data_IF_265914953719
#
_entry.id   IF_265914953719
#
_cell.length_a   1.000
_cell.length_b   1.000
_cell.length_c   1.000
_cell.angle_alpha   90.00
_cell.angle_beta   90.00
_cell.angle_gamma   90.00
#
_symmetry.space_group_name_H-M   'P 1'
#
loop_
_entity.id
_entity.type
_entity.pdbx_description
1 polymer ?
#
# COMPACT_ATOMS: atom_id res chain seq x y z
N UNK A 1 -30.79 15.16 -3.29
CA UNK A 1 -32.38 15.82 -3.11
C UNK A 1 -33.10 15.59 -4.56
N UNK A 2 -33.33 14.56 -4.61
CA UNK A 2 -34.95 13.78 -4.70
C UNK A 2 -35.88 15.45 -4.58
N UNK A 3 -35.75 14.95 -6.13
CA UNK A 3 -37.29 15.05 -6.83
C UNK A 3 -38.60 15.71 -6.14
N UNK A 4 -38.58 16.86 -5.90
CA UNK A 4 -39.80 17.54 -5.20
C UNK A 4 -41.00 18.00 -6.47
N UNK A 5 -40.62 18.00 -7.80
CA UNK A 5 -41.22 18.24 -8.61
C UNK A 5 -42.15 17.29 -9.67
N UNK A 6 -41.88 16.03 -9.58
CA UNK A 6 -42.88 14.52 -9.82
C UNK A 6 -44.02 14.49 -8.91
N UNK A 7 -44.29 14.99 -7.70
CA UNK A 7 -45.11 14.88 -7.08
C UNK A 7 -46.66 15.67 -7.01
N UNK A 8 -46.44 16.75 -7.54
CA UNK A 8 -47.60 17.47 -8.24
C UNK A 8 -48.50 16.72 -9.19
N UNK A 9 -47.45 15.99 -10.39
CA UNK A 9 -47.72 15.70 -11.52
C UNK A 9 -48.52 14.62 -11.28
N UNK A 10 -48.13 13.63 -10.36
CA UNK A 10 -48.61 12.36 -10.36
C UNK A 10 -49.98 12.16 -9.49
N UNK A 11 -50.01 13.51 -8.48
CA UNK A 11 -50.98 13.72 -7.95
C UNK A 11 -52.74 13.93 -9.06
N UNK A 12 -52.21 15.11 -9.95
CA UNK A 12 -53.54 15.56 -11.22
C UNK A 12 -53.14 14.58 -12.03
N UNK A 13 -52.39 13.48 -12.30
CA UNK A 13 -52.88 12.61 -13.16
C UNK A 13 -54.07 11.48 -12.14
N UNK A 14 -53.65 10.75 -11.13
CA UNK A 14 -54.53 10.02 -10.19
C UNK A 14 -56.09 10.87 -9.68
N UNK A 15 -55.78 12.08 -9.27
CA UNK A 15 -57.72 12.61 -9.32
C UNK A 15 -58.01 12.92 -10.81
N UNK A 16 -57.49 13.01 -12.03
CA UNK A 16 -58.32 13.20 -13.34
C UNK A 16 -59.14 11.44 -13.58
N UNK A 17 -58.31 10.19 -13.19
CA UNK A 17 -58.93 9.03 -12.92
C UNK A 17 -59.70 8.49 -12.43
N UNK A 18 -59.43 8.61 -11.23
CA UNK A 18 -60.57 8.02 -9.43
C UNK A 18 -61.33 9.02 -9.50
N UNK A 19 -61.60 10.14 -9.79
CA UNK A 19 -63.04 11.04 -9.53
C UNK A 19 -64.08 10.81 -10.30
N UNK A 20 -63.95 10.40 -11.87
CA UNK A 20 -65.25 9.94 -12.38
C UNK A 20 -65.87 8.57 -12.15
N UNK A 21 -64.59 7.67 -11.58
CA UNK A 21 -64.72 6.13 -11.64
C UNK A 21 -65.71 6.14 -9.77
N UNK A 22 -65.27 7.01 -8.85
CA UNK A 22 -65.87 7.28 -7.45
C UNK A 22 -67.43 7.83 -7.46
N UNK A 23 -67.69 8.95 -8.39
CA UNK A 23 -68.76 9.78 -9.08
C UNK A 23 -70.17 8.69 -9.71
N UNK A 24 -69.40 7.91 -10.58
CA UNK A 24 -69.66 6.70 -11.15
C UNK A 24 -70.74 5.33 -10.22
N UNK A 25 -69.55 5.00 -9.16
CA UNK A 25 -70.20 4.42 -8.23
C UNK A 25 -71.03 4.80 -6.82
N UNK A 26 -71.20 6.46 -6.75
CA UNK A 26 -71.74 6.67 -6.04
C UNK A 26 -73.37 7.26 -6.97
N UNK A 27 -73.84 7.18 -7.94
CA UNK A 27 -74.53 7.75 -8.76
C UNK A 27 -75.67 6.32 -8.99
N UNK A 28 -75.04 4.91 -8.89
CA UNK A 28 -75.88 4.19 -9.78
C UNK A 28 -75.94 3.81 -10.86
N UNK A 29 -75.09 4.09 -11.61
CA UNK A 29 -74.97 3.95 -13.37
C UNK A 29 -74.44 2.65 -13.54
N UNK A 30 -76.03 2.43 -14.23
CA UNK A 30 -75.87 1.14 -14.91
C UNK A 30 -74.22 0.82 -16.29
N UNK A 31 -74.01 -0.09 -16.67
CA UNK A 31 -72.78 -0.44 -17.78
C UNK A 31 -72.87 0.42 -18.74
N UNK A 32 -73.65 1.02 -19.17
CA UNK A 32 -74.19 1.99 -20.32
C UNK A 32 -73.24 3.41 -19.81
N UNK A 33 -73.74 3.64 -18.71
CA UNK A 33 -72.91 5.13 -18.25
C UNK A 33 -71.75 5.40 -17.62
N UNK A 34 -70.68 4.29 -17.43
CA UNK A 34 -69.54 4.05 -17.73
C UNK A 34 -68.90 3.66 -19.03
N UNK A 35 -69.36 3.70 -19.88
CA UNK A 35 -69.25 3.61 -21.30
C UNK A 35 -69.57 5.11 -21.98
N UNK A 36 -70.42 5.59 -21.98
CA UNK A 36 -70.25 7.31 -21.76
C UNK A 36 -69.34 8.28 -21.30
N UNK A 37 -69.01 7.83 -20.24
CA UNK A 37 -67.92 8.39 -19.03
C UNK A 37 -66.56 8.22 -19.97
N UNK A 38 -66.36 6.82 -20.26
CA UNK A 38 -65.10 6.48 -21.42
C UNK A 38 -65.08 7.05 -22.82
N UNK A 39 -66.03 6.79 -23.10
CA UNK A 39 -66.08 8.04 -24.30
C UNK A 39 -66.02 9.37 -24.39
N UNK A 40 -66.20 10.24 -23.57
CA UNK A 40 -66.50 11.33 -23.29
C UNK A 40 -64.75 11.56 -22.98
N UNK A 41 -64.28 10.89 -22.31
CA UNK A 41 -62.86 11.29 -21.85
C UNK A 41 -61.84 11.01 -23.11
N UNK A 42 -62.46 9.87 -24.27
CA UNK A 42 -61.49 9.47 -25.10
C UNK A 42 -61.83 10.61 -26.08
N UNK A 43 -62.83 11.24 -26.20
CA UNK A 43 -63.13 12.26 -27.07
C UNK A 43 -62.34 13.98 -26.39
N UNK A 44 -62.35 13.72 -25.18
CA UNK A 44 -61.22 14.64 -24.49
C UNK A 44 -59.78 15.31 -25.24
N UNK A 45 -59.21 13.40 -25.23
CA UNK A 45 -57.84 13.25 -25.04
C UNK A 45 -57.88 13.48 -27.02
N UNK A 46 -58.32 12.86 -27.42
CA UNK A 46 -58.33 13.39 -29.12
C UNK A 46 -58.53 14.86 -29.72
N UNK A 47 -59.44 15.20 -29.21
CA UNK A 47 -59.70 16.84 -29.01
C UNK A 47 -58.11 17.92 -28.56
N UNK A 48 -57.97 16.94 -27.79
CA UNK A 48 -56.80 18.05 -26.80
C UNK A 48 -54.99 17.77 -27.61
N UNK A 49 -55.13 16.21 -27.71
CA UNK A 49 -53.91 15.71 -28.53
C UNK A 49 -53.85 16.53 -30.50
N UNK A 50 -55.04 16.66 -30.52
CA UNK A 50 -55.39 17.86 -32.45
C UNK A 50 -55.11 18.82 -31.89
N UNK A 51 -55.52 19.29 -30.97
CA UNK A 51 -55.13 21.09 -30.60
C UNK A 51 -53.16 21.17 -30.29
N UNK A 52 -53.36 20.16 -29.30
CA UNK A 52 -51.38 19.95 -29.59
C UNK A 52 -50.85 19.86 -30.57
N UNK A 53 -51.16 19.39 -31.47
CA UNK A 53 -50.29 18.65 -32.69
C UNK A 53 -50.83 20.16 -33.93
N UNK A 54 -51.98 20.88 -33.66
CA UNK A 54 -52.21 21.76 -34.20
C UNK A 54 -51.99 23.53 -34.09
N UNK A 55 -51.17 23.70 -32.73
CA UNK A 55 -50.33 24.61 -32.03
C UNK A 55 -49.04 24.36 -32.77
N UNK A 56 -48.59 24.95 -33.99
CA UNK A 56 -47.22 25.53 -34.87
C UNK A 56 -46.37 25.53 -33.75
N UNK A 57 -45.04 25.17 -33.66
CA UNK A 57 -44.13 25.16 -33.00
C UNK A 57 -43.77 26.74 -33.08
N UNK A 58 -44.34 28.19 -31.91
CA UNK A 58 -43.62 29.15 -32.19
C UNK A 58 -42.67 29.04 -32.48
N UNK A 59 -41.53 29.36 -33.57
CA UNK A 59 -40.51 29.43 -33.88
C UNK A 59 -39.75 30.64 -31.89
N UNK A 60 -39.05 29.76 -31.45
CA UNK A 60 -37.93 30.60 -30.67
C UNK A 60 -37.60 31.64 -31.42
N UNK A 61 -37.83 33.01 -31.10
CA UNK A 61 -37.13 34.32 -31.57
C UNK A 61 -35.86 33.43 -30.15
N UNK A 62 -34.75 33.20 -30.78
CA UNK A 62 -33.64 33.73 -29.80
C UNK A 62 -33.76 34.98 -30.32
N UNK A 63 -33.57 35.71 -28.71
CA UNK A 63 -33.06 37.18 -29.02
C UNK A 63 -31.85 37.30 -29.63
N UNK A 64 -31.75 38.05 -30.77
CA UNK A 64 -30.45 38.05 -31.71
C UNK A 64 -29.29 38.40 -30.75
N UNK A 65 -28.66 37.62 -30.73
CA UNK A 65 -26.85 37.05 -29.75
C UNK A 65 -26.33 38.22 -30.57
N UNK A 66 -25.48 39.17 -30.48
CA UNK A 66 -25.14 40.35 -30.50
C UNK A 66 -24.09 39.64 -31.31
N UNK A 67 -24.10 39.55 -32.80
CA UNK A 67 -23.26 38.61 -34.02
C UNK A 67 -21.56 38.58 -33.16
N UNK A 68 -21.30 37.62 -32.58
CA UNK A 68 -19.95 37.13 -31.99
C UNK A 68 -18.80 37.56 -32.80
N UNK A 69 -18.82 39.16 -31.77
CA UNK A 69 -18.02 39.96 -32.21
C UNK A 69 -16.61 39.28 -32.59
N UNK A 70 -15.83 39.77 -33.49
CA UNK A 70 -14.42 38.43 -33.37
C UNK A 70 -13.65 38.92 -32.55
N UNK A 71 -13.43 37.65 -31.67
CA UNK A 71 -12.84 37.94 -30.28
C UNK A 71 -11.24 37.73 -30.87
N UNK A 72 -10.92 39.39 -30.40
CA UNK A 72 -9.30 39.44 -31.05
C UNK A 72 -8.74 38.74 -30.18
N UNK A 73 -7.64 37.12 -30.41
CA UNK A 73 -7.05 36.16 -29.53
C UNK A 73 -6.47 37.33 -28.28
N UNK A 74 -6.82 37.25 -27.17
CA UNK A 74 -6.03 37.72 -26.06
C UNK A 74 -4.70 37.14 -26.57
N UNK A 75 -3.77 38.51 -26.69
CA UNK A 75 -2.35 37.90 -26.61
C UNK A 75 -2.05 37.00 -25.55
N UNK A 76 -1.78 36.32 -25.49
CA UNK A 76 -1.46 34.86 -24.51
C UNK A 76 0.21 34.49 -24.31
N UNK A 77 0.58 35.20 -23.50
CA UNK A 77 2.39 34.78 -23.60
C UNK A 77 2.47 34.10 -22.20
N UNK A 78 3.27 32.39 -22.81
CA UNK A 78 4.16 31.75 -22.43
C UNK A 78 5.71 31.40 -21.74
N UNK A 79 5.85 30.69 -20.72
CA UNK A 79 7.33 30.72 -19.97
C UNK A 79 7.02 29.31 -19.11
N UNK A 80 7.91 28.24 -19.54
CA UNK A 80 8.50 27.31 -18.59
C UNK A 80 9.24 27.95 -17.80
N UNK A 81 8.59 27.62 -16.31
CA UNK A 81 8.99 27.96 -14.83
C UNK A 81 9.85 26.27 -14.53
N UNK A 82 11.53 26.57 -14.88
CA UNK A 82 11.84 25.02 -14.67
C UNK A 82 12.23 24.36 -13.19
N UNK A 83 12.48 23.22 -12.90
CA UNK A 83 12.98 22.91 -11.36
C UNK A 83 13.29 23.71 -10.45
N UNK A 84 11.98 24.22 -9.42
CA UNK A 84 12.60 25.32 -8.49
C UNK A 84 11.70 24.51 -7.38
N UNK A 85 12.94 24.80 -6.26
CA UNK A 85 12.76 24.04 -4.53
C UNK A 85 11.91 25.09 -3.99
N UNK A 86 10.64 23.85 -3.48
CA UNK A 86 9.44 24.52 -2.82
C UNK A 86 9.30 23.97 -1.65
N UNK A 87 9.04 24.51 -0.26
CA UNK A 87 8.85 24.05 0.90
C UNK A 87 7.90 22.95 0.90
N UNK A 88 7.89 22.06 1.76
CA UNK A 88 7.30 21.25 2.40
C UNK A 88 6.96 21.08 3.68
N UNK A 89 6.01 20.51 4.73
CA UNK A 89 5.38 20.44 5.84
C UNK A 89 6.92 19.59 6.81
N UNK A 90 7.33 18.75 5.92
CA UNK A 90 8.57 17.69 6.65
C UNK A 90 9.59 18.53 6.67
N UNK A 91 10.85 18.67 7.43
CA UNK A 91 11.43 19.11 8.35
C UNK A 91 13.09 18.35 7.57
N UNK A 92 13.93 19.23 7.03
CA UNK A 92 14.76 18.82 6.15
C UNK A 92 14.32 18.52 4.87
N UNK A 93 13.38 18.62 4.14
CA UNK A 93 12.69 18.22 2.72
C UNK A 93 11.72 19.37 1.83
N UNK A 94 12.35 19.26 0.77
CA UNK A 94 11.65 19.83 -0.05
C UNK A 94 11.26 19.10 -1.50
N UNK A 95 10.12 20.07 -1.67
CA UNK A 95 9.38 19.63 -3.45
C UNK A 95 10.36 20.54 -4.41
N UNK A 96 10.56 19.51 -5.60
CA UNK A 96 11.01 20.47 -6.75
C UNK A 96 9.40 20.81 -7.94
N UNK A 97 9.44 21.53 -7.92
CA UNK A 97 7.84 22.63 -8.76
C UNK A 97 8.56 22.52 -10.38
N UNK A 98 7.98 22.27 -10.86
CA UNK A 98 7.85 23.32 -12.08
C UNK A 98 6.60 23.02 -12.74
N UNK A 99 6.51 24.17 -13.67
CA UNK A 99 5.13 24.75 -14.53
C UNK A 99 5.41 25.43 -16.03
N UNK A 100 4.41 24.90 -16.67
CA UNK A 100 4.46 26.22 -17.87
C UNK A 100 3.22 27.45 -17.37
N UNK A 101 4.06 28.53 -17.03
CA UNK A 101 3.45 29.72 -16.72
C UNK A 101 2.61 30.36 -18.03
N UNK A 102 1.67 31.15 -18.18
CA UNK A 102 0.73 31.84 -18.77
C UNK A 102 0.41 32.79 -18.38
N UNK A 103 0.53 34.24 -18.88
CA UNK A 103 -0.32 35.25 -18.86
C UNK A 103 -0.84 36.40 -19.94
N UNK A 104 -1.77 36.75 -19.46
CA UNK A 104 -2.25 37.65 -20.26
C UNK A 104 -2.11 39.73 -19.52
N UNK A 105 -1.85 40.38 -20.18
CA UNK A 105 -1.93 41.75 -20.37
C UNK A 105 -0.55 42.13 -19.56
N UNK A 106 -0.02 43.14 -18.58
CA UNK A 106 1.20 43.58 -18.32
C UNK A 106 2.10 44.39 -19.24
N UNK A 107 1.54 45.03 -20.64
CA UNK A 107 1.71 46.23 -20.72
C UNK A 107 1.91 47.67 -20.25
N UNK A 108 1.18 47.54 -19.04
CA UNK A 108 0.92 48.47 -18.23
C UNK A 108 1.44 48.49 -17.03
N UNK A 109 2.17 46.99 -17.04
CA UNK A 109 3.11 46.70 -16.01
C UNK A 109 4.44 47.41 -16.07
N UNK A 110 5.08 48.54 -15.67
CA UNK A 110 6.11 48.84 -15.51
C UNK A 110 7.35 48.08 -14.89
N UNK A 111 7.73 47.04 -15.78
CA UNK A 111 8.48 45.38 -15.63
C UNK A 111 9.21 45.17 -16.22
N UNK A 112 10.63 45.42 -16.35
CA UNK A 112 11.71 44.89 -17.67
C UNK A 112 11.47 43.37 -18.28
N UNK A 113 10.84 42.58 -16.80
CA UNK A 113 10.71 41.58 -17.25
C UNK A 113 9.25 40.94 -17.04
N UNK A 114 8.36 40.66 -17.90
CA UNK A 114 7.10 40.44 -17.26
C UNK A 114 7.15 39.50 -17.36
N UNK A 115 7.21 38.36 -17.65
CA UNK A 115 7.59 36.84 -17.50
C UNK A 115 8.43 36.14 -16.57
N UNK A 116 9.29 36.90 -16.27
CA UNK A 116 9.75 36.68 -14.50
C UNK A 116 8.68 37.46 -13.71
N UNK A 117 8.11 38.01 -13.63
CA UNK A 117 6.81 38.54 -12.78
C UNK A 117 6.12 37.58 -12.32
N UNK A 118 5.13 36.97 -13.80
CA UNK A 118 4.94 35.82 -14.07
C UNK A 118 4.83 34.63 -13.01
N UNK A 119 6.07 34.57 -13.32
CA UNK A 119 7.05 33.23 -13.14
C UNK A 119 6.78 32.88 -11.53
N UNK A 120 7.15 34.01 -10.58
CA UNK A 120 7.63 34.99 -9.20
C UNK A 120 6.00 34.90 -8.47
N UNK A 121 4.92 35.23 -9.38
CA UNK A 121 3.70 35.12 -8.88
C UNK A 121 2.90 33.31 -8.75
N UNK A 122 3.50 32.74 -9.45
CA UNK A 122 3.15 31.42 -9.76
C UNK A 122 3.95 30.62 -8.36
N UNK A 123 5.45 30.34 -8.63
CA UNK A 123 6.45 30.19 -7.27
C UNK A 123 6.07 30.67 -6.03
N UNK A 124 5.41 31.89 -5.41
CA UNK A 124 5.74 32.26 -4.58
C UNK A 124 4.25 31.51 -4.42
N UNK A 125 2.94 31.50 -4.84
CA UNK A 125 1.69 30.78 -4.58
C UNK A 125 2.20 29.25 -4.34
N UNK A 126 2.65 28.78 -5.11
CA UNK A 126 3.16 27.23 -5.33
C UNK A 126 3.30 26.99 -3.76
N UNK A 127 4.93 27.86 -3.24
CA UNK A 127 5.62 28.12 -1.35
C UNK A 127 4.67 27.84 -0.61
N UNK A 128 3.30 29.27 -0.75
CA UNK A 128 2.51 29.21 0.33
C UNK A 128 1.67 27.56 0.21
N UNK A 129 1.11 27.28 -0.89
CA UNK A 129 0.52 26.03 -0.68
C UNK A 129 1.31 24.74 0.04
N UNK A 130 2.05 24.72 -1.04
CA UNK A 130 2.88 23.62 -0.59
C UNK A 130 3.78 23.49 0.32
N UNK A 131 3.77 24.41 1.25
CA UNK A 131 4.16 24.34 3.05
C UNK A 131 3.30 23.45 3.76
N UNK A 132 1.56 23.36 3.60
CA UNK A 132 0.98 22.88 4.56
C UNK A 132 0.93 21.53 4.08
N UNK A 133 1.88 20.69 3.11
CA UNK A 133 1.70 19.19 2.68
C UNK A 133 2.90 18.36 3.26
N UNK A 134 2.91 16.96 3.87
CA UNK A 134 3.76 16.38 3.80
C UNK A 134 4.26 15.92 2.39
N UNK A 135 6.01 15.05 2.57
CA UNK A 135 6.31 14.65 1.23
C UNK A 135 5.59 13.70 0.88
N UNK A 136 5.47 12.68 1.66
CA UNK A 136 4.63 11.29 1.78
C UNK A 136 3.22 11.75 0.74
N UNK A 137 2.57 12.75 1.02
CA UNK A 137 1.08 13.32 0.06
C UNK A 137 1.18 14.23 -0.95
N UNK A 138 3.20 14.08 -1.74
CA UNK A 138 3.11 14.84 -3.36
C UNK A 138 2.12 14.58 -4.08
N UNK A 139 1.33 13.58 -4.05
CA UNK A 139 0.17 13.07 -5.54
C UNK A 139 -0.72 14.08 -5.23
N UNK A 140 -1.25 14.10 -3.70
CA UNK A 140 -2.39 14.99 -3.33
C UNK A 140 -1.68 16.58 -3.66
N UNK A 141 -0.68 16.40 -2.85
CA UNK A 141 -0.14 18.22 -3.26
C UNK A 141 -0.30 18.46 -4.43
N UNK A 142 0.45 17.91 -5.46
CA UNK A 142 0.32 17.84 -6.95
C UNK A 142 -0.74 18.37 -7.28
N UNK A 143 -1.76 17.53 -7.41
CA UNK A 143 -2.94 17.86 -8.03
C UNK A 143 -3.50 18.87 -7.23
N UNK A 144 -3.70 19.16 -5.99
CA UNK A 144 -4.01 20.25 -5.21
C UNK A 144 -3.39 21.66 -5.83
N UNK A 145 -2.09 21.55 -6.09
CA UNK A 145 -1.40 23.19 -6.55
C UNK A 145 -2.23 23.18 -8.21
N UNK A 146 -2.04 21.74 -8.98
CA UNK A 146 -2.51 21.91 -10.46
C UNK A 146 -4.27 22.71 -10.42
N UNK A 147 -5.16 22.28 -9.92
CA UNK A 147 -6.27 22.68 -9.58
C UNK A 147 -6.05 24.27 -8.70
N UNK A 148 -4.95 24.85 -7.94
CA UNK A 148 -5.13 25.92 -7.59
C UNK A 148 -5.07 27.15 -8.82
N UNK A 149 -3.49 26.66 -9.01
CA UNK A 149 -2.86 27.44 -10.35
C UNK A 149 -3.47 27.66 -11.25
N UNK A 150 -4.06 26.51 -11.56
CA UNK A 150 -4.58 26.80 -13.05
C UNK A 150 -5.83 27.96 -13.15
N UNK A 151 -6.10 28.10 -11.86
CA UNK A 151 -7.13 29.41 -11.50
C UNK A 151 -6.50 30.32 -11.95
N UNK A 152 -7.03 31.54 -12.80
CA UNK A 152 -6.83 32.70 -13.23
C UNK A 152 -6.55 33.65 -12.19
N UNK A 153 -5.24 33.87 -11.76
CA UNK A 153 -4.68 34.67 -10.66
C UNK A 153 -4.61 36.58 -11.00
N UNK A 154 -4.44 37.18 -10.06
CA UNK A 154 -3.71 39.21 -9.94
C UNK A 154 -2.80 38.81 -10.12
N UNK A 155 -1.99 39.20 -10.84
CA UNK A 155 -0.35 39.20 -10.60
C UNK A 155 0.38 40.75 -10.69
N UNK A 156 0.97 41.63 -10.66
CA UNK A 156 2.10 42.61 -11.10
C UNK A 156 0.85 43.90 -10.56
N UNK A 157 0.65 43.70 -9.01
CA UNK A 157 -0.62 45.08 -8.70
C UNK A 157 -1.63 45.03 -9.02
N UNK A 158 -2.19 43.96 -9.30
CA UNK A 158 -3.45 43.53 -10.14
C UNK A 158 -3.25 44.20 -12.11
N UNK A 159 -2.45 44.00 -12.36
CA UNK A 159 -2.53 44.72 -14.19
C UNK A 159 -2.17 43.63 -15.17
N UNK A 160 -2.07 42.39 -14.54
CA UNK A 160 -1.55 41.36 -15.02
C UNK A 160 -2.24 40.05 -14.55
N UNK A 161 -3.23 38.85 -15.39
CA UNK A 161 -3.69 37.77 -14.90
C UNK A 161 -2.96 36.70 -15.63
N UNK A 162 -2.33 35.82 -14.44
CA UNK A 162 -1.45 34.87 -14.35
C UNK A 162 -2.28 33.28 -14.01
N UNK A 163 -1.81 32.31 -14.61
CA UNK A 163 -2.01 30.90 -14.28
C UNK A 163 -1.04 29.88 -15.07
N UNK A 164 -1.26 28.86 -14.32
CA UNK A 164 -0.40 27.80 -14.50
C UNK A 164 -1.23 26.83 -15.43
N UNK A 165 -0.20 26.22 -16.29
CA UNK A 165 -0.47 24.59 -16.99
C UNK A 165 0.73 23.94 -17.04
N UNK A 166 0.41 22.48 -17.15
CA UNK A 166 1.64 21.35 -16.96
C UNK A 166 2.24 21.24 -15.29
N UNK A 167 1.81 21.70 -14.34
CA UNK A 167 1.98 21.59 -13.04
C UNK A 167 2.47 20.32 -12.59
N UNK A 168 3.57 19.89 -12.48
CA UNK A 168 4.43 18.71 -11.86
C UNK A 168 5.35 19.33 -11.09
N UNK A 169 4.64 18.08 -9.47
CA UNK A 169 5.76 18.29 -8.40
C UNK A 169 6.29 17.29 -8.28
N UNK A 170 7.31 17.21 -7.75
CA UNK A 170 8.22 16.15 -7.45
C UNK A 170 9.41 16.02 -6.56
N UNK A 171 9.97 15.05 -6.25
CA UNK A 171 10.76 14.83 -4.92
C UNK A 171 12.39 14.66 -5.75
N UNK A 172 13.31 14.76 -4.89
CA UNK A 172 14.56 14.15 -4.78
C UNK A 172 14.54 12.96 -5.43
N UNK A 173 15.06 11.90 -5.60
CA UNK A 173 14.69 10.37 -6.12
C UNK A 173 15.78 9.89 -4.58
N UNK A 174 16.53 10.11 -3.86
CA UNK A 174 17.08 10.05 -3.19
C UNK A 174 16.13 9.73 -1.58
N UNK A 175 15.44 10.84 -1.46
CA UNK A 175 14.61 11.45 -0.26
C UNK A 175 12.96 10.60 -0.53
N UNK A 176 13.00 10.38 -2.17
CA UNK A 176 11.44 9.78 -2.38
C UNK A 176 11.69 8.00 -1.63
N UNK A 177 13.26 7.91 -2.32
CA UNK A 177 13.73 6.40 -1.13
C UNK A 177 13.52 6.09 0.30
N UNK A 178 14.08 7.07 0.41
CA UNK A 178 13.87 6.86 2.30
C UNK A 178 12.89 7.56 2.71
N UNK A 179 11.85 8.34 2.22
CA UNK A 179 10.51 8.01 2.91
C UNK A 179 9.76 6.97 2.17
N UNK A 180 9.67 6.32 1.81
CA UNK A 180 9.05 4.75 1.46
C UNK A 180 9.51 3.96 2.04
N UNK A 181 11.32 3.64 2.20
CA UNK A 181 11.82 3.20 3.74
C UNK A 181 10.99 3.07 4.97
N UNK A 182 11.15 4.63 5.29
CA UNK A 182 10.50 4.84 6.38
C UNK A 182 8.98 4.59 6.91
N UNK A 183 8.32 4.15 5.39
CA UNK A 183 6.89 4.67 5.65
C UNK A 183 6.67 2.82 6.19
N UNK A 184 7.63 2.07 5.23
CA UNK A 184 7.51 0.44 5.58
C UNK A 184 7.79 0.05 6.82
N UNK A 185 9.21 0.64 7.42
CA UNK A 185 9.29 0.35 8.52
C UNK A 185 8.21 0.68 9.89
N UNK A 186 7.62 1.98 9.40
CA UNK A 186 6.10 2.40 10.16
C UNK A 186 5.48 1.21 10.03
N UNK A 187 5.23 0.64 9.02
CA UNK A 187 4.06 -0.27 9.05
C UNK A 187 4.62 -1.83 9.92
N UNK A 188 5.68 -2.14 9.64
CA UNK A 188 6.38 -2.95 10.27
C UNK A 188 6.29 -2.95 11.50
N UNK A 189 6.60 -2.14 12.11
CA UNK A 189 6.95 -1.82 13.69
C UNK A 189 5.42 -2.10 14.23
N UNK A 190 4.48 -1.59 13.58
CA UNK A 190 2.92 -1.17 13.84
C UNK A 190 2.51 -2.95 13.81
N UNK A 191 2.54 -3.10 12.97
CA UNK A 191 2.29 -4.86 12.76
C UNK A 191 3.08 -5.31 13.83
N UNK A 192 4.67 -5.47 13.83
CA UNK A 192 4.91 -6.45 15.04
C UNK A 192 4.65 -6.02 16.52
N UNK A 193 3.94 -4.64 16.93
CA UNK A 193 3.60 -4.22 18.14
C UNK A 193 2.26 -5.08 17.93
N UNK A 194 1.27 -4.88 17.00
CA UNK A 194 -0.18 -5.32 17.16
C UNK A 194 -0.09 -7.19 17.37
N UNK A 195 1.30 -7.38 16.38
CA UNK A 195 1.15 -8.49 16.58
C UNK A 195 1.46 -9.58 18.54
N UNK A 196 2.64 -8.86 18.75
CA UNK A 196 2.82 -8.99 20.01
C UNK A 196 1.98 -8.56 21.05
N UNK A 197 1.49 -7.84 21.32
CA UNK A 197 0.19 -7.62 22.05
C UNK A 197 -0.96 -8.29 21.95
N UNK A 198 -1.21 -9.08 20.58
CA UNK A 198 -2.66 -10.02 20.22
C UNK A 198 -1.67 -11.38 21.04
N UNK A 199 -0.46 -11.92 20.37
CA UNK A 199 0.26 -12.82 21.50
C UNK A 199 0.08 -12.73 22.70
N UNK A 200 0.65 -11.53 23.76
CA UNK A 200 0.46 -11.07 24.97
C UNK A 200 -1.09 -11.39 25.41
N UNK A 201 -1.63 -10.79 25.23
CA UNK A 201 -2.98 -10.85 24.80
C UNK A 201 -3.45 -12.39 25.13
N UNK A 202 -3.38 -13.28 23.70
CA UNK A 202 -3.32 -14.95 24.03
C UNK A 202 -2.83 -15.41 25.38
N UNK A 203 -1.98 -15.81 25.48
CA UNK A 203 -1.19 -16.08 26.72
C UNK A 203 -2.21 -15.39 27.85
N UNK A 204 -2.09 -14.30 28.31
CA UNK A 204 -3.31 -14.01 29.26
C UNK A 204 -4.33 -14.17 29.60
N UNK A 205 -5.32 -14.70 28.45
CA UNK A 205 -6.23 -15.34 28.13
C UNK A 205 -6.23 -16.71 28.60
N UNK A 206 -5.36 -17.47 27.78
CA UNK A 206 -5.06 -18.87 27.95
C UNK A 206 -4.61 -18.65 29.75
N UNK A 207 -3.91 -17.78 30.14
CA UNK A 207 -3.90 -18.53 31.62
C UNK A 207 -4.83 -17.93 32.80
N UNK A 208 -5.45 -16.87 32.55
CA UNK A 208 -6.20 -16.15 33.01
C UNK A 208 -7.36 -16.59 33.46
N UNK A 209 -8.15 -17.02 32.06
CA UNK A 209 -9.44 -17.96 31.88
C UNK A 209 -9.21 -19.20 31.80
N UNK A 210 -8.47 -19.80 30.88
CA UNK A 210 -8.55 -21.44 30.13
C UNK A 210 -7.93 -22.23 31.16
N UNK A 211 -6.70 -21.85 31.79
CA UNK A 211 -5.68 -22.58 32.61
C UNK A 211 -6.30 -22.07 33.82
N UNK A 212 -7.08 -21.40 34.09
CA UNK A 212 -7.40 -20.85 35.51
C UNK A 212 -7.59 -22.38 36.52
N UNK A 213 -8.40 -23.10 36.13
CA UNK A 213 -9.00 -24.46 37.22
C UNK A 213 -9.20 -25.60 36.11
N UNK A 214 -8.93 -26.62 36.47
CA UNK A 214 -9.17 -28.17 35.76
C UNK A 214 -10.69 -27.73 34.53
N UNK A 215 -11.91 -26.96 35.39
CA UNK A 215 -13.09 -26.92 34.92
C UNK A 215 -13.00 -25.86 34.01
N UNK A 216 -12.21 -24.89 33.58
CA UNK A 216 -12.40 -23.84 32.92
C UNK A 216 -11.91 -24.98 31.76
N UNK A 217 -10.27 -25.10 31.88
CA UNK A 217 -9.61 -25.80 30.73
C UNK A 217 -10.80 -26.71 30.29
N UNK A 218 -11.58 -27.32 31.10
CA UNK A 218 -12.57 -28.53 30.49
C UNK A 218 -13.49 -27.44 29.37
N UNK A 219 -14.53 -27.13 30.29
CA UNK A 219 -15.21 -26.03 29.60
C UNK A 219 -14.37 -25.17 28.02
N UNK A 220 -13.73 -25.39 28.33
CA UNK A 220 -12.92 -24.49 26.91
C UNK A 220 -12.45 -25.38 25.95
N UNK A 221 -12.40 -26.80 26.18
CA UNK A 221 -11.80 -27.81 25.35
C UNK A 221 -13.45 -28.22 24.68
N UNK A 222 -14.12 -28.50 25.40
CA UNK A 222 -15.39 -29.34 25.31
C UNK A 222 -16.31 -27.51 24.38
N UNK A 223 -16.35 -26.41 24.59
CA UNK A 223 -16.64 -25.37 23.66
C UNK A 223 -15.87 -25.54 22.09
N UNK A 224 -14.84 -26.24 21.72
CA UNK A 224 -14.21 -26.71 20.62
C UNK A 224 -14.70 -27.93 19.73
N UNK A 225 -14.89 -29.09 20.95
CA UNK A 225 -15.13 -29.95 20.78
C UNK A 225 -16.23 -30.58 21.12
N UNK A 226 -17.89 -29.80 20.90
CA UNK A 226 -18.52 -30.35 21.91
C UNK A 226 -19.68 -31.74 22.04
N UNK A 227 -18.72 -32.50 19.99
CA UNK A 227 -19.31 -34.17 20.32
C UNK A 227 -18.62 -34.89 21.00
N UNK A 228 -17.09 -34.19 22.00
CA UNK A 228 -16.51 -35.46 22.49
C UNK A 228 -16.54 -35.05 23.83
N UNK A 229 -17.38 -35.63 24.23
CA UNK A 229 -17.49 -35.32 25.73
C UNK A 229 -16.76 -36.63 26.70
N UNK A 230 -17.11 -37.47 26.39
CA UNK A 230 -16.47 -38.66 26.67
C UNK A 230 -15.12 -38.80 27.18
N UNK A 231 -14.10 -38.53 26.26
CA UNK A 231 -12.88 -37.86 26.09
C UNK A 231 -12.68 -36.82 26.75
N UNK A 232 -13.48 -35.70 27.10
CA UNK A 232 -13.02 -34.68 27.79
C UNK A 232 -13.27 -34.95 29.34
N UNK A 233 -13.86 -36.41 29.79
CA UNK A 233 -14.08 -36.12 30.98
C UNK A 233 -12.96 -37.65 31.04
N UNK A 234 -12.14 -38.32 30.29
CA UNK A 234 -11.07 -39.04 30.19
C UNK A 234 -9.61 -38.21 30.69
N UNK A 235 -9.99 -36.92 29.58
CA UNK A 235 -8.94 -35.99 30.34
C UNK A 235 -8.64 -35.37 31.50
N UNK A 236 -9.38 -35.61 32.49
CA UNK A 236 -9.95 -33.70 34.15
C UNK A 236 -8.73 -34.43 34.37
N UNK A 237 -8.13 -35.45 34.75
CA UNK A 237 -6.30 -35.31 35.12
C UNK A 237 -5.39 -34.63 34.58
N UNK A 238 -5.27 -34.66 33.37
CA UNK A 238 -4.26 -34.29 32.53
C UNK A 238 -4.16 -32.70 32.58
N UNK A 239 -5.85 -32.22 32.33
CA UNK A 239 -6.32 -31.03 32.54
C UNK A 239 -5.92 -30.36 33.75
N UNK A 240 -5.97 -30.84 34.82
CA UNK A 240 -5.67 -30.80 36.11
C UNK A 240 -4.17 -30.07 36.40
N UNK A 241 -3.32 -31.04 36.11
CA UNK A 241 -1.68 -30.72 36.07
C UNK A 241 -1.31 -29.79 34.98
N UNK A 242 -1.89 -29.47 33.88
CA UNK A 242 -2.02 -28.68 33.11
C UNK A 242 -2.51 -26.92 33.86
N UNK A 243 -3.56 -27.41 34.44
CA UNK A 243 -3.92 -25.84 35.02
C UNK A 243 -2.79 -25.24 36.50
N UNK A 244 -2.19 -26.67 37.05
CA UNK A 244 -1.49 -26.33 38.04
C UNK A 244 -0.19 -25.95 38.23
N UNK A 245 0.23 -26.47 36.66
CA UNK A 245 1.76 -25.81 35.79
C UNK A 245 1.36 -24.62 35.41
N UNK A 246 -0.01 -24.67 34.39
CA UNK A 246 -0.08 -22.94 34.13
C UNK A 246 -0.15 -21.40 35.29
N UNK A 247 -0.57 -22.06 36.68
CA UNK A 247 -0.93 -21.18 37.74
C UNK A 247 0.49 -21.14 38.69
N UNK A 248 1.71 -21.54 38.64
CA UNK A 248 2.78 -22.14 39.17
C UNK A 248 2.21 -22.68 40.38
N UNK A 249 1.39 -23.34 40.49
CA UNK A 249 0.73 -24.25 41.96
C UNK A 249 1.39 -25.47 41.62
N UNK A 250 1.91 -25.90 40.58
CA UNK A 250 2.64 -27.47 40.41
C UNK A 250 3.78 -27.49 41.33
N UNK A 251 4.23 -28.19 42.56
CA UNK A 251 5.07 -28.76 43.36
C UNK A 251 6.32 -28.62 42.51
N UNK A 252 7.44 -27.45 42.71
CA UNK A 252 8.57 -27.92 42.11
C UNK A 252 9.15 -28.85 42.69
N UNK A 253 8.95 -30.08 41.35
CA UNK A 253 9.45 -31.90 41.98
C UNK A 253 10.70 -31.49 42.19
N UNK A 254 11.13 -31.79 43.73
CA UNK A 254 13.05 -31.81 43.65
C UNK A 254 13.74 -32.77 42.49
N UNK A 255 14.62 -32.66 42.16
CA UNK A 255 15.13 -33.31 41.03
C UNK A 255 15.55 -34.81 41.15
N UNK A 256 14.60 -35.89 41.57
CA UNK A 256 14.94 -37.10 42.17
C UNK A 256 16.39 -37.44 42.00
N UNK A 257 17.21 -37.62 42.89
CA UNK A 257 18.25 -38.20 42.72
C UNK A 257 18.82 -39.28 42.39
N UNK A 258 17.69 -40.31 42.30
CA UNK A 258 17.35 -41.75 41.39
C UNK A 258 16.22 -41.75 40.58
N UNK A 259 16.05 -41.08 40.17
CA UNK A 259 14.22 -41.17 39.25
C UNK A 259 14.50 -40.39 38.04
N UNK A 260 14.47 -41.20 36.89
CA UNK A 260 14.14 -41.29 35.24
C UNK A 260 13.41 -40.02 35.05
N UNK A 261 14.06 -38.91 34.32
CA UNK A 261 13.46 -37.56 33.91
C UNK A 261 12.14 -38.10 33.24
N UNK A 262 10.82 -38.21 33.46
CA UNK A 262 9.50 -38.18 32.89
C UNK A 262 9.75 -38.42 31.07
N UNK A 263 10.76 -39.06 30.57
CA UNK A 263 10.61 -39.65 29.49
C UNK A 263 10.25 -40.79 29.68
N UNK A 264 8.94 -41.19 29.41
CA UNK A 264 8.38 -42.74 28.98
C UNK A 264 9.08 -43.46 28.84
N UNK A 265 8.86 -45.01 28.72
CA UNK A 265 10.12 -46.06 28.06
C UNK A 265 10.04 -45.87 26.89
N UNK A 266 11.35 -45.39 25.67
CA UNK A 266 11.32 -45.45 24.66
C UNK A 266 10.60 -46.20 23.29
N UNK A 267 10.50 -47.74 24.20
CA UNK A 267 9.98 -48.88 23.67
C UNK A 267 8.19 -48.54 23.02
N UNK A 268 7.40 -48.17 23.39
CA UNK A 268 5.79 -47.88 22.68
C UNK A 268 5.44 -46.69 22.58
N UNK A 269 5.83 -45.55 22.32
CA UNK A 269 5.60 -44.38 21.50
C UNK A 269 5.20 -45.14 20.12
N UNK A 270 4.02 -45.69 19.56
CA UNK A 270 3.52 -45.43 18.64
C UNK A 270 4.01 -43.97 17.73
N UNK A 271 4.43 -44.24 16.43
CA UNK A 271 4.64 -43.28 15.70
C UNK A 271 3.85 -42.50 15.16
N UNK A 272 3.87 -41.20 15.73
CA UNK A 272 2.94 -40.30 14.95
C UNK A 272 4.50 -39.51 15.16
N UNK A 273 4.44 -38.27 13.72
CA UNK A 273 5.48 -37.88 13.33
C UNK A 273 6.42 -36.61 14.08
N UNK A 274 7.24 -37.06 14.60
CA UNK A 274 8.82 -36.56 14.62
C UNK A 274 8.69 -35.11 15.09
N UNK A 275 8.30 -34.20 16.14
CA UNK A 275 8.31 -32.86 16.47
C UNK A 275 9.46 -32.16 16.38
N UNK A 276 10.33 -33.33 16.86
CA UNK A 276 11.86 -32.97 17.64
C UNK A 276 12.71 -32.89 16.00
N UNK A 277 12.85 -32.70 14.88
CA UNK A 277 13.49 -33.05 13.75
C UNK A 277 14.10 -31.70 13.86
N UNK A 278 15.26 -31.37 13.59
CA UNK A 278 16.01 -30.16 13.10
C UNK A 278 15.70 -29.20 11.46
N UNK A 279 14.75 -29.93 10.96
CA UNK A 279 14.07 -29.75 9.83
C UNK A 279 13.09 -28.75 9.91
N UNK A 280 12.37 -29.13 11.13
CA UNK A 280 10.74 -28.72 11.46
C UNK A 280 10.94 -27.18 12.44
N UNK A 281 12.46 -27.49 12.94
CA UNK A 281 12.64 -26.01 13.44
C UNK A 281 13.56 -24.82 12.59
N UNK A 282 13.94 -25.24 11.51
CA UNK A 282 14.38 -24.66 10.35
C UNK A 282 13.28 -24.18 9.48
N UNK A 283 12.35 -25.13 9.65
CA UNK A 283 11.46 -25.06 8.29
C UNK A 283 10.44 -23.44 9.03
N UNK A 284 9.89 -24.06 10.32
CA UNK A 284 9.06 -22.27 11.20
C UNK A 284 10.24 -21.48 11.36
N UNK A 285 11.80 -21.89 11.53
CA UNK A 285 12.97 -20.20 11.59
C UNK A 285 12.32 -19.60 9.56
N UNK A 286 12.20 -20.06 8.58
CA UNK A 286 12.19 -19.81 7.48
C UNK A 286 10.82 -18.94 7.62
N UNK A 287 9.74 -19.83 7.95
CA UNK A 287 8.76 -19.18 7.61
C UNK A 287 8.25 -18.06 8.29
N UNK A 288 9.06 -17.87 10.07
CA UNK A 288 9.28 -16.51 10.39
C UNK A 288 9.73 -15.29 9.84
N UNK A 289 11.07 -15.84 9.42
CA UNK A 289 11.53 -14.56 8.52
C UNK A 289 11.39 -13.94 7.33
N UNK A 290 10.39 -15.14 6.24
CA UNK A 290 10.38 -15.02 4.96
C UNK A 290 8.92 -15.67 5.04
N UNK A 291 7.95 -14.71 5.22
CA UNK A 291 6.08 -15.58 5.10
C UNK A 291 5.91 -15.27 3.75
N UNK A 292 6.24 -15.11 2.82
CA UNK A 292 5.96 -14.89 1.58
C UNK A 292 5.75 -16.20 1.11
N UNK A 293 5.60 -16.58 0.47
CA UNK A 293 5.58 -18.40 0.11
C UNK A 293 5.87 -18.13 -1.47
N UNK A 294 7.48 -18.61 -2.23
CA UNK A 294 7.69 -18.56 -3.18
C UNK A 294 8.90 -17.61 -3.69
N UNK A 295 8.78 -16.41 -2.70
CA UNK A 295 10.00 -15.42 -2.67
C UNK A 295 11.15 -15.68 -2.72
N UNK A 296 11.77 -15.07 -3.42
CA UNK A 296 13.32 -15.07 -3.21
C UNK A 296 14.14 -15.20 -1.97
N UNK A 297 13.22 -14.19 -1.50
CA UNK A 297 13.74 -13.71 0.14
C UNK A 297 13.91 -15.39 0.90
N UNK A 298 12.74 -15.87 0.63
CA UNK A 298 12.41 -17.06 1.24
C UNK A 298 13.56 -18.46 1.19
N UNK A 299 13.80 -18.28 -0.40
CA UNK A 299 14.73 -19.43 -0.87
C UNK A 299 15.89 -19.09 -0.26
N UNK A 300 16.40 -17.53 0.03
CA UNK A 300 17.93 -17.73 0.50
C UNK A 300 18.13 -17.38 2.11
N UNK A 301 16.57 -17.35 2.70
CA UNK A 301 16.48 -17.79 4.12
C UNK A 301 16.93 -19.23 4.17
N UNK A 302 15.96 -19.85 3.59
CA UNK A 302 15.95 -21.53 3.36
C UNK A 302 17.60 -21.73 3.45
N UNK A 303 17.71 -21.36 2.32
CA UNK A 303 19.43 -21.73 1.53
C UNK A 303 20.58 -21.18 2.94
N UNK A 304 19.95 -20.73 3.46
CA UNK A 304 21.65 -19.95 4.67
C UNK A 304 21.19 -20.88 5.82
N UNK A 305 19.86 -21.26 6.22
CA UNK A 305 19.61 -21.80 7.12
C UNK A 305 19.99 -23.33 7.05
N UNK A 306 19.94 -23.71 6.31
CA UNK A 306 20.19 -25.15 5.39
C UNK A 306 22.12 -25.20 5.51
N UNK A 307 22.47 -24.29 5.39
CA UNK A 307 24.13 -24.60 6.03
C UNK A 307 24.51 -24.72 6.97
N UNK A 308 23.84 -24.71 7.91
CA UNK A 308 23.60 -25.18 9.87
C UNK A 308 23.58 -26.23 9.83
N UNK A 309 22.42 -27.47 9.06
CA UNK A 309 21.72 -28.45 9.53
C UNK A 309 22.82 -29.87 8.48
N UNK A 310 22.16 -31.20 9.20
CA UNK A 310 22.26 -31.67 8.72
C UNK A 310 22.49 -32.54 7.45
N UNK A 311 23.06 -32.69 6.41
CA UNK A 311 23.33 -33.36 4.90
C UNK A 311 21.63 -33.58 4.33
N UNK A 312 20.95 -34.40 5.31
CA UNK A 312 19.57 -34.94 5.07
C UNK A 312 18.57 -33.65 5.38
N UNK A 313 18.84 -33.26 6.53
CA UNK A 313 17.84 -32.04 6.69
C UNK A 313 18.19 -30.53 5.83
N UNK A 314 18.95 -30.86 5.61
CA UNK A 314 19.61 -29.36 4.86
C UNK A 314 18.96 -29.63 2.89
N UNK A 315 18.64 -30.86 3.15
CA UNK A 315 18.05 -31.22 1.80
C UNK A 315 16.89 -31.40 1.61
N UNK A 316 15.97 -31.79 2.87
CA UNK A 316 14.49 -31.51 2.74
C UNK A 316 14.57 -30.10 2.76
N UNK A 317 15.15 -29.11 3.45
CA UNK A 317 14.43 -27.68 3.62
C UNK A 317 14.76 -26.83 2.08
N UNK A 318 15.83 -27.63 1.62
CA UNK A 318 15.96 -26.82 0.22
C UNK A 318 14.98 -27.34 -0.83
N UNK A 319 14.62 -28.70 -1.00
CA UNK A 319 13.75 -28.69 -1.89
C UNK A 319 12.08 -28.17 -0.98
N UNK A 320 11.92 -28.52 -0.10
CA UNK A 320 10.53 -27.91 0.37
C UNK A 320 10.47 -25.92 -0.17
N UNK A 321 11.77 -25.56 0.12
CA UNK A 321 11.46 -24.13 -0.62
C UNK A 321 12.09 -23.92 -1.79
N UNK A 322 12.51 -24.77 -2.82
CA UNK A 322 12.51 -24.71 -4.20
C UNK A 322 14.22 -24.19 -4.39
N UNK A 323 15.20 -24.69 -3.68
CA UNK A 323 16.82 -23.52 -3.44
C UNK A 323 17.36 -25.07 -4.52
N UNK A 324 17.83 -25.01 -5.36
CA UNK A 324 18.75 -25.94 -6.42
C UNK A 324 19.69 -26.90 -5.30
N UNK A 325 19.28 -28.11 -5.17
CA UNK A 325 20.69 -28.97 -4.79
C UNK A 325 22.02 -28.65 -4.60
N UNK A 326 22.99 -28.41 -4.24
CA UNK A 326 24.42 -28.24 -4.18
C UNK A 326 25.00 -29.22 -4.74
N UNK A 327 25.41 -29.24 -6.18
CA UNK A 327 26.39 -30.09 -6.42
C UNK A 327 27.27 -30.67 -6.06
N UNK A 328 27.23 -31.96 -5.65
CA UNK A 328 27.97 -32.71 -4.86
C UNK A 328 29.50 -32.82 -5.43
N UNK A 329 30.25 -32.00 -4.75
CA UNK A 329 31.74 -32.13 -5.94
C UNK A 329 32.07 -33.49 -6.15
N UNK A 330 31.99 -33.29 -7.51
CA UNK A 330 32.13 -34.76 -8.55
C UNK A 330 33.77 -35.25 -7.36
N UNK A 331 33.77 -36.27 -6.68
CA UNK A 331 34.88 -37.11 -6.28
C UNK A 331 36.25 -37.04 -7.35
N UNK A 332 37.19 -36.52 -6.82
CA UNK A 332 38.72 -35.99 -7.46
C UNK A 332 39.29 -37.15 -8.30
N UNK A 333 39.35 -37.50 -9.79
CA UNK A 333 39.61 -38.80 -10.27
C UNK A 333 41.29 -38.75 -9.97
N UNK A 334 41.13 -40.25 -9.48
CA UNK A 334 42.43 -40.72 -8.97
C UNK A 334 43.66 -40.10 -8.96
N UNK A 335 44.44 -39.45 -8.35
CA UNK A 335 45.41 -38.97 -8.99
C UNK A 335 46.00 -39.73 -9.47
N UNK A 336 47.01 -39.99 -10.67
CA UNK A 336 48.16 -40.89 -11.28
C UNK A 336 49.26 -40.14 -10.61
N UNK A 337 49.65 -41.70 -9.92
CA UNK A 337 51.17 -41.88 -9.52
C UNK A 337 52.14 -41.61 -9.97
N UNK A 338 52.29 -40.07 -11.25
CA UNK A 338 53.32 -39.73 -11.49
C UNK A 338 53.58 -38.33 -11.77
N UNK A 339 53.07 -37.60 -10.42
CA UNK A 339 54.09 -36.38 -10.88
C UNK A 339 54.94 -35.96 -9.02
N UNK A 340 55.60 -37.21 -8.96
CA UNK A 340 56.84 -36.61 -7.70
C UNK A 340 58.06 -36.29 -8.58
N UNK A 341 58.46 -34.97 -8.78
CA UNK A 341 59.50 -34.75 -9.10
C UNK A 341 58.97 -33.32 -9.27
N UNK A 342 59.20 -32.21 -8.69
CA UNK A 342 60.46 -30.73 -9.11
C UNK A 342 59.86 -30.22 -7.53
N UNK A 343 60.76 -30.32 -6.66
CA UNK A 343 60.96 -29.31 -5.65
C UNK A 343 61.87 -28.40 -5.96
N UNK A 344 61.75 -27.45 -5.57
CA UNK A 344 63.30 -26.34 -5.43
C UNK A 344 63.44 -25.68 -7.29
N UNK A 345 62.33 -24.65 -7.22
CA UNK A 345 62.38 -22.88 -6.88
C UNK A 345 61.81 -22.15 -6.75
N UNK A 346 61.71 -21.84 -5.47
CA UNK A 346 61.13 -20.41 -5.04
C UNK A 346 61.77 -19.50 -6.09
N UNK A 347 61.03 -18.93 -6.73
CA UNK A 347 60.87 -17.00 -7.58
C UNK A 347 60.34 -16.09 -6.86
N UNK A 348 60.62 -15.13 -5.77
CA UNK A 348 59.28 -14.22 -5.55
C UNK A 348 58.84 -13.45 -6.75
N UNK A 349 57.56 -13.92 -6.85
CA UNK A 349 56.74 -13.13 -7.87
C UNK A 349 56.26 -11.42 -7.17
N UNK A 350 56.94 -10.19 -7.94
CA UNK A 350 57.05 -9.21 -7.93
C UNK A 350 55.50 -8.92 -7.62
N UNK A 351 55.35 -7.99 -6.52
CA UNK A 351 54.19 -7.98 -5.70
C UNK A 351 53.39 -6.76 -6.81
N UNK A 352 52.85 -6.65 -7.87
CA UNK A 352 52.41 -5.26 -8.76
C UNK A 352 52.44 -3.94 -7.75
N UNK A 353 52.22 -3.13 -8.23
CA UNK A 353 51.84 -1.98 -7.32
C UNK A 353 50.82 -1.39 -7.33
N UNK A 354 50.31 -1.21 -5.91
CA UNK A 354 48.97 -0.88 -5.59
C UNK A 354 48.56 0.26 -6.37
N UNK A 355 47.51 0.06 -7.31
CA UNK A 355 46.46 0.71 -8.13
C UNK A 355 46.17 2.45 -7.27
N UNK A 356 46.12 3.49 -7.58
CA UNK A 356 45.98 4.65 -6.43
C UNK A 356 44.55 4.57 -6.52
N UNK A 357 44.14 4.60 -5.33
CA UNK A 357 43.22 5.47 -4.43
C UNK A 357 42.42 6.31 -5.11
N UNK A 358 40.90 6.14 -5.78
CA UNK A 358 40.30 7.61 -6.16
C UNK A 358 40.52 8.52 -5.24
N UNK A 359 40.65 9.78 -5.42
CA UNK A 359 40.78 11.25 -4.65
C UNK A 359 41.80 11.97 -3.93
N UNK A 360 43.05 11.18 -4.04
CA UNK A 360 44.63 11.75 -3.70
C UNK A 360 44.36 13.51 -4.76
N UNK A 361 45.08 14.36 -4.23
CA UNK A 361 45.36 16.07 -4.87
C UNK A 361 46.18 15.73 -5.18
N UNK A 362 46.81 16.73 -6.19
CA UNK A 362 48.37 15.87 -7.73
C UNK A 362 49.80 16.35 -6.46
N UNK A 363 49.44 17.18 -5.52
CA UNK A 363 50.72 17.47 -4.76
C UNK A 363 51.02 16.18 -3.80
N UNK A 364 50.61 15.05 -3.12
CA UNK A 364 50.60 13.92 -2.33
C UNK A 364 50.72 12.56 -3.17
N UNK A 365 51.46 12.88 -4.53
CA UNK A 365 51.98 11.74 -4.94
C UNK A 365 53.23 11.42 -4.83
N UNK A 366 53.86 9.89 -4.43
CA UNK A 366 55.25 10.04 -4.43
C UNK A 366 56.24 10.48 -5.58
N UNK A 367 57.16 11.01 -5.50
CA UNK A 367 57.74 11.99 -7.16
C UNK A 367 58.38 10.40 -7.21
N UNK A 368 58.37 9.18 -8.33
CA UNK A 368 58.94 7.93 -9.11
C UNK A 368 60.58 8.23 -9.45
N UNK A 369 60.99 9.58 -8.95
CA UNK A 369 62.78 9.52 -9.52
C UNK A 369 64.03 9.10 -7.57
N UNK A 370 63.11 9.13 -6.71
CA UNK A 370 64.11 9.33 -5.97
C UNK A 370 64.51 7.36 -5.42
N UNK A 371 63.49 6.77 -5.80
CA UNK A 371 63.83 5.10 -5.40
C UNK A 371 65.17 4.43 -6.29
N UNK A 372 65.85 4.99 -6.98
CA UNK A 372 66.54 4.65 -7.88
C UNK A 372 68.30 4.83 -7.52
N UNK A 373 68.33 5.41 -6.28
CA UNK A 373 69.90 5.51 -5.58
C UNK A 373 70.28 4.22 -4.88
N UNK A 374 71.66 3.91 -5.28
CA UNK A 374 72.10 2.69 -4.81
C UNK A 374 73.12 3.59 -3.44
N UNK A 375 73.22 2.48 -2.66
CA UNK A 375 73.76 3.35 -0.77
C UNK A 375 75.45 3.07 -1.50
N UNK A 376 75.63 4.34 -0.63
CA UNK A 376 77.32 4.15 -0.53
C UNK A 376 77.25 4.48 0.86
#
# INVERSE_FOLDING_TARGET
MTDDRLKPLALLAGAAVLGPVLIGLAAGLSALGYLTVAALLLVGVAVGGWFWMRTPARPHLYPDLPDPRPQVPVRQDRRVVGPVEIPSDTADYTFRFSATVNWTGGEAVAHGDPAALAGEVVVERAAELSAGYSIADRDRAGTRLAATLGGHQTGGRGRMTVWATDVVLDVDEDDGKRIRELSRLRKDVQLWEHNRDHEIAHRRYLHDEVLRTPGSTLVWWLARHEEKVGEAVAQIDTFGRLSDAAQDRAPIADPDPDGTPWLGDPGELRTGPDVDSAFLQARGLVLRHAPEYGSDRQRMTADDIARYLDPEDARKLRAEFGVPPLDEPEPDPPRQPDDEAVEDRWEPDEEPPAAPMPGMPPWQRPDPSEEDRPPY
#
